data_IF_693073525946
#
_entry.id   IF_693073525946
#
_cell.length_a   1.000
_cell.length_b   1.000
_cell.length_c   1.000
_cell.angle_alpha   90.00
_cell.angle_beta   90.00
_cell.angle_gamma   90.00
#
_symmetry.space_group_name_H-M   'P 1'
#
loop_
_entity.id
_entity.type
_entity.pdbx_description
1 polymer ?
#
# COMPACT_ATOMS: atom_id res chain seq x y z
N UNK A 1 1.39 -24.31 38.65
CA UNK A 1 2.41 -24.57 37.65
C UNK A 1 1.73 -23.51 36.19
N UNK A 2 2.65 -22.65 36.17
CA UNK A 2 2.32 -21.67 34.98
C UNK A 2 1.35 -21.78 34.07
N UNK A 3 0.73 -20.72 33.72
CA UNK A 3 0.00 -19.73 32.40
C UNK A 3 0.35 -20.44 31.41
N UNK A 4 -0.66 -20.68 30.00
CA UNK A 4 -0.53 -20.79 28.89
C UNK A 4 -1.56 -19.17 28.54
N UNK A 5 -0.88 -18.38 28.52
CA UNK A 5 -1.06 -17.36 28.02
C UNK A 5 -0.98 -17.06 26.60
N UNK A 6 -1.58 -17.59 25.69
CA UNK A 6 -1.88 -16.88 24.14
C UNK A 6 -1.82 -15.70 23.89
N UNK A 7 -0.90 -14.75 24.27
CA UNK A 7 -0.88 -13.15 23.89
C UNK A 7 0.49 -13.44 22.47
N UNK A 8 0.12 -12.03 21.60
CA UNK A 8 0.97 -11.41 20.71
C UNK A 8 0.40 -12.61 19.35
N UNK A 9 0.57 -11.41 18.54
CA UNK A 9 0.21 -10.34 17.72
C UNK A 9 -0.66 -10.07 17.13
N UNK A 10 -1.79 -9.94 17.16
CA UNK A 10 -2.67 -9.12 15.76
C UNK A 10 -2.96 -7.70 16.27
N UNK A 11 -2.15 -6.95 15.28
CA UNK A 11 -2.55 -5.47 14.91
C UNK A 11 -1.84 -4.51 15.63
N UNK A 12 -0.73 -4.92 15.60
CA UNK A 12 0.39 -3.81 15.71
C UNK A 12 1.27 -3.94 14.78
N UNK A 13 1.39 -3.10 13.61
CA UNK A 13 2.32 -3.26 12.82
C UNK A 13 2.38 -1.67 12.72
N UNK A 14 3.28 -1.43 14.23
CA UNK A 14 4.38 -0.67 14.13
C UNK A 14 5.25 -0.01 12.85
N UNK A 15 4.90 0.88 12.48
CA UNK A 15 5.91 1.19 11.25
C UNK A 15 7.15 0.63 11.73
N UNK A 16 8.20 -0.24 11.80
CA UNK A 16 9.49 -0.83 12.48
C UNK A 16 10.63 0.48 11.12
N UNK A 17 11.56 0.54 11.16
CA UNK A 17 12.38 1.02 9.78
C UNK A 17 12.34 0.09 9.45
N UNK A 18 11.55 0.03 7.79
CA UNK A 18 11.67 -1.46 7.27
C UNK A 18 13.08 -0.65 6.54
N UNK A 19 13.62 -1.78 5.86
CA UNK A 19 14.82 -1.29 5.23
C UNK A 19 14.45 -1.48 3.66
N UNK A 20 15.29 -1.16 2.72
CA UNK A 20 15.16 -1.00 1.47
C UNK A 20 14.23 -2.02 0.87
N UNK A 21 15.33 -3.69 1.16
CA UNK A 21 15.11 -4.43 0.70
C UNK A 21 13.72 -5.16 0.86
N UNK A 22 13.13 -4.94 1.98
CA UNK A 22 11.52 -5.04 2.62
C UNK A 22 10.71 -4.31 1.64
N UNK A 23 11.18 -2.93 1.48
CA UNK A 23 10.32 -2.19 0.81
C UNK A 23 9.90 -2.68 -0.54
N UNK A 24 11.11 -2.98 -1.18
CA UNK A 24 11.24 -3.40 -2.57
C UNK A 24 10.81 -4.35 -2.59
N UNK A 25 10.61 -5.73 -1.79
CA UNK A 25 9.85 -6.96 -2.05
C UNK A 25 8.30 -6.79 -1.76
N UNK A 26 7.89 -5.88 -0.50
CA UNK A 26 6.57 -5.68 -0.46
C UNK A 26 5.71 -5.23 -1.67
N UNK A 27 7.08 -3.89 -2.38
CA UNK A 27 6.15 -3.64 -3.79
C UNK A 27 6.19 -4.42 -4.78
N UNK A 28 6.26 -5.81 -4.73
CA UNK A 28 6.60 -6.72 -5.83
C UNK A 28 4.90 -7.50 -5.56
N UNK A 29 5.08 -7.82 -4.12
CA UNK A 29 3.89 -8.32 -4.06
C UNK A 29 2.24 -7.52 -4.05
N UNK A 30 3.02 -6.09 -3.65
CA UNK A 30 1.44 -4.90 -3.47
C UNK A 30 1.12 -5.27 -5.65
N UNK A 31 2.49 -5.40 -6.47
CA UNK A 31 1.86 -5.41 -7.77
C UNK A 31 1.32 -6.59 -8.43
N UNK A 32 1.64 -7.93 -7.73
CA UNK A 32 0.74 -8.99 -7.65
C UNK A 32 -0.25 -9.00 -7.27
N UNK A 33 -0.70 -8.55 -5.97
CA UNK A 33 -2.24 -8.06 -5.85
C UNK A 33 -3.01 -7.64 -6.65
N UNK A 34 -2.27 -6.02 -6.94
CA UNK A 34 -3.01 -5.50 -8.22
C UNK A 34 -3.74 -5.86 -8.96
N UNK A 35 -2.76 -6.98 -9.63
CA UNK A 35 -3.18 -7.61 -10.82
C UNK A 35 -3.97 -8.78 -10.58
N UNK A 36 -4.02 -9.42 -9.85
CA UNK A 36 -4.70 -10.80 -9.53
C UNK A 36 -6.09 -10.03 -8.78
N UNK A 37 -6.73 -8.50 -8.65
CA UNK A 37 -7.50 -7.80 -8.42
C UNK A 37 -8.09 -7.52 -9.78
N UNK A 38 -7.25 -6.62 -10.81
CA UNK A 38 -7.88 -6.37 -11.59
C UNK A 38 -8.08 -7.33 -12.47
N UNK A 39 -7.55 -9.13 -12.69
CA UNK A 39 -8.09 -9.63 -13.56
C UNK A 39 -9.53 -10.36 -12.94
N UNK A 40 -9.51 -10.69 -11.40
CA UNK A 40 -10.73 -11.33 -11.01
C UNK A 40 -12.01 -10.41 -10.73
N UNK A 41 -11.75 -8.91 -10.96
CA UNK A 41 -12.58 -8.17 -10.83
C UNK A 41 -12.81 -7.60 -12.14
N UNK A 42 -12.09 -8.50 -13.84
CA UNK A 42 -12.37 -7.98 -15.42
C UNK A 42 -12.20 -6.40 -15.24
N UNK A 43 -11.60 -5.62 -14.53
CA UNK A 43 -11.45 -3.99 -15.05
C UNK A 43 -10.85 -4.22 -16.05
N UNK A 44 -11.40 -2.58 -16.67
CA UNK A 44 -10.93 -2.01 -17.86
C UNK A 44 -9.18 -1.29 -17.51
N UNK A 45 -8.91 -0.88 -16.35
CA UNK A 45 -7.45 -0.64 -15.51
C UNK A 45 -6.38 -1.91 -15.90
N UNK A 46 -5.40 -1.20 -15.94
CA UNK A 46 -3.88 -2.19 -15.98
C UNK A 46 -3.17 -0.88 -14.19
N UNK A 47 -2.25 -2.13 -14.15
CA UNK A 47 -1.26 -1.97 -12.93
C UNK A 47 -1.14 -0.51 -13.48
N UNK A 48 -0.59 -0.06 -14.88
CA UNK A 48 0.23 0.92 -15.30
C UNK A 48 -0.34 2.09 -14.64
N UNK A 49 -2.38 2.03 -14.87
CA UNK A 49 -2.93 3.43 -14.59
C UNK A 49 -2.86 3.47 -12.83
N UNK A 50 -2.92 2.71 -12.38
CA UNK A 50 -2.94 2.90 -10.96
C UNK A 50 -2.01 3.21 -10.51
N UNK A 51 -0.87 3.05 -10.86
CA UNK A 51 0.73 3.39 -10.55
C UNK A 51 0.71 4.89 -10.97
N UNK A 52 0.37 4.99 -12.42
CA UNK A 52 0.40 6.73 -12.90
C UNK A 52 0.04 7.59 -12.16
N UNK A 53 -1.86 7.27 -11.31
CA UNK A 53 -2.47 7.92 -10.61
C UNK A 53 -1.76 7.64 -9.39
N UNK A 54 -1.48 6.76 -8.38
CA UNK A 54 -0.72 7.35 -7.40
C UNK A 54 0.68 8.11 -7.44
N UNK A 55 1.42 7.92 -8.91
CA UNK A 55 2.49 8.88 -9.16
C UNK A 55 2.12 10.35 -9.17
N UNK A 56 0.80 10.40 -9.98
CA UNK A 56 0.80 12.15 -10.36
C UNK A 56 -0.49 12.70 -9.26
N UNK A 57 -0.46 12.17 -7.97
CA UNK A 57 -1.53 12.50 -7.59
C UNK A 57 -1.18 13.66 -6.73
N UNK A 58 -2.25 15.03 -6.42
CA UNK A 58 -2.12 16.46 -6.12
C UNK A 58 -3.30 16.65 -4.85
N UNK A 59 -4.13 16.36 -4.74
CA UNK A 59 -5.40 16.01 -3.66
C UNK A 59 -5.80 14.96 -3.31
N UNK A 60 -6.44 15.11 -2.20
CA UNK A 60 -6.70 13.86 -1.23
C UNK A 60 -7.84 12.83 -1.90
N UNK A 61 -8.30 13.45 -2.93
CA UNK A 61 -9.50 12.81 -3.45
C UNK A 61 -9.03 12.13 -4.40
N UNK A 62 -8.05 11.90 -4.97
CA UNK A 62 -6.64 11.20 -5.79
C UNK A 62 -6.89 9.47 -4.72
N UNK A 63 -6.98 9.39 -3.60
CA UNK A 63 -6.67 8.31 -3.08
C UNK A 63 -8.06 7.35 -3.41
N UNK A 64 -9.67 8.11 -3.70
CA UNK A 64 -10.97 7.67 -3.31
C UNK A 64 -10.93 7.45 -4.96
N UNK A 65 -9.82 8.19 -5.78
CA UNK A 65 -10.00 7.64 -7.64
C UNK A 65 -9.51 6.68 -7.33
N UNK A 66 -8.22 6.39 -6.73
CA UNK A 66 -7.70 4.94 -7.26
C UNK A 66 -8.40 3.57 -6.30
N UNK A 67 -9.21 3.97 -5.80
CA UNK A 67 -10.20 2.91 -4.93
C UNK A 67 -11.44 2.76 -5.71
N UNK A 68 -11.66 3.54 -6.60
CA UNK A 68 -12.57 3.41 -7.23
C UNK A 68 -11.87 2.63 -8.81
N UNK A 69 -11.22 2.36 -9.20
CA UNK A 69 -10.86 1.46 -10.18
C UNK A 69 -10.98 -0.05 -9.86
N UNK A 70 -11.21 -0.23 -8.28
CA UNK A 70 -11.12 -1.43 -8.15
C UNK A 70 -12.50 -1.64 -7.43
N UNK A 71 -12.92 -0.61 -7.70
CA UNK A 71 -14.06 -0.56 -7.13
C UNK A 71 -15.38 -1.16 -7.98
N UNK A 72 -16.37 -1.89 -8.58
CA UNK A 72 -17.12 -2.67 -9.62
C UNK A 72 -18.74 -2.25 -8.78
N UNK A 73 -18.86 -1.55 -7.44
CA UNK A 73 -20.40 -1.37 -7.26
C UNK A 73 -20.71 -2.89 -6.46
N UNK A 74 -19.65 -3.79 -6.07
CA UNK A 74 -19.55 -5.08 -5.61
C UNK A 74 -20.29 -4.95 -4.23
N UNK A 75 -20.19 -5.92 -3.31
CA UNK A 75 -20.57 -6.34 -1.84
C UNK A 75 -18.93 -5.07 -0.96
N UNK A 76 -19.55 -4.95 0.48
CA UNK A 76 -18.77 -4.14 1.15
C UNK A 76 -17.19 -5.20 1.48
N UNK A 77 -17.13 -6.56 1.24
CA UNK A 77 -16.15 -6.97 1.15
C UNK A 77 -15.24 -6.46 0.00
N UNK A 78 -15.45 -6.30 -0.90
CA UNK A 78 -14.47 -5.90 -2.45
C UNK A 78 -14.66 -4.63 -1.95
N UNK A 79 -14.92 -3.90 -1.30
CA UNK A 79 -14.50 -2.56 -0.99
C UNK A 79 -13.50 -2.43 0.09
N UNK A 80 -13.32 -3.18 1.27
CA UNK A 80 -12.61 -3.36 1.94
C UNK A 80 -11.46 -4.01 1.58
N UNK A 81 -11.50 -5.03 0.97
CA UNK A 81 -10.30 -5.65 -0.10
C UNK A 81 -9.79 -4.09 -1.01
N UNK A 82 -10.28 -3.64 -1.73
CA UNK A 82 -9.85 -2.34 -2.35
C UNK A 82 -9.24 -1.64 -1.46
N UNK A 83 -9.85 -0.72 -0.46
CA UNK A 83 -8.66 0.05 0.55
C UNK A 83 -7.85 -0.68 1.43
N UNK A 84 -7.85 -2.02 1.69
CA UNK A 84 -6.42 -2.19 2.28
C UNK A 84 -5.38 -1.82 1.39
N UNK A 85 -5.75 -2.79 -0.19
CA UNK A 85 -4.33 -2.99 -1.23
C UNK A 85 -4.13 -1.41 -1.65
N UNK A 86 -5.06 -0.35 -1.86
CA UNK A 86 -4.80 1.17 -2.11
C UNK A 86 -3.99 1.17 -1.26
N UNK A 87 -4.20 1.49 0.16
CA UNK A 87 -3.41 2.03 1.21
C UNK A 87 -2.07 1.44 1.21
N UNK A 88 -1.57 0.26 0.90
CA UNK A 88 -0.73 -0.50 0.38
C UNK A 88 0.33 0.13 -0.04
N UNK A 89 -0.67 0.30 -1.17
CA UNK A 89 -0.08 1.14 -2.78
C UNK A 89 0.12 2.12 -2.87
N UNK A 90 -0.47 3.18 -1.68
CA UNK A 90 -0.08 4.44 -1.59
C UNK A 90 0.91 4.57 -0.71
N UNK A 91 1.65 3.72 0.34
CA UNK A 91 2.96 3.87 1.33
C UNK A 91 3.83 3.24 0.40
N UNK A 92 4.09 2.32 -0.72
CA UNK A 92 4.51 1.59 -0.74
C UNK A 92 5.35 1.82 -2.34
N UNK A 93 4.31 2.69 -3.04
CA UNK A 93 4.63 3.24 -4.80
C UNK A 93 5.17 4.60 -4.15
N UNK A 94 5.62 5.11 -5.85
CA UNK A 94 6.53 6.38 -5.63
C UNK A 94 5.39 7.06 -6.15
N UNK A 95 5.71 8.86 -5.26
CA UNK A 95 5.05 9.88 -5.80
C UNK A 95 5.79 10.91 -6.25
N UNK A 96 5.32 11.30 -6.83
CA UNK A 96 5.80 12.96 -7.65
C UNK A 96 5.96 13.81 -6.75
N UNK A 97 4.87 14.30 -5.77
CA UNK A 97 5.65 14.94 -4.29
C UNK A 97 6.26 14.79 -3.98
N UNK A 98 6.67 13.64 -3.70
CA UNK A 98 7.42 13.18 -2.90
C UNK A 98 9.48 12.92 -3.23
N UNK A 99 9.45 13.92 -4.87
CA UNK A 99 10.44 13.69 -5.36
C UNK A 99 10.51 12.00 -5.91
N UNK A 100 9.60 11.18 -6.08
CA UNK A 100 9.47 9.83 -7.08
C UNK A 100 10.21 8.84 -5.76
N UNK A 101 9.44 8.92 -4.30
CA UNK A 101 9.79 7.88 -3.50
C UNK A 101 8.29 7.86 -2.94
N UNK A 102 8.62 6.74 -2.02
CA UNK A 102 7.38 6.33 -1.60
C UNK A 102 7.38 6.91 0.11
N UNK A 103 6.11 7.16 0.15
CA UNK A 103 6.01 7.28 1.72
C UNK A 103 7.20 6.47 3.25
N UNK A 104 6.87 5.17 2.91
CA UNK A 104 7.99 4.15 3.56
C UNK A 104 9.26 4.31 2.53
N UNK A 105 9.85 4.32 1.99
CA UNK A 105 11.23 5.24 1.96
C UNK A 105 11.70 6.35 2.24
N UNK A 106 10.28 7.52 2.23
CA UNK A 106 11.12 8.51 3.35
C UNK A 106 10.84 8.46 4.71
N UNK A 107 10.07 7.35 5.19
CA UNK A 107 10.23 7.51 6.48
C UNK A 107 11.80 6.36 6.61
N UNK A 108 12.11 5.46 5.80
CA UNK A 108 13.54 5.32 5.80
C UNK A 108 14.44 5.95 5.97
N UNK A 109 14.47 6.76 5.24
CA UNK A 109 15.81 8.20 4.90
C UNK A 109 15.42 8.84 6.27
N UNK A 110 14.18 9.65 6.88
CA UNK A 110 14.08 10.25 8.05
C UNK A 110 14.57 9.17 9.12
N UNK A 111 14.50 8.26 9.38
CA UNK A 111 15.02 7.17 10.84
C UNK A 111 17.16 6.95 10.42
N UNK A 112 17.31 7.06 9.55
CA UNK A 112 18.62 7.37 8.97
C UNK A 112 18.86 8.68 9.30
N UNK A 113 18.83 9.58 9.18
CA UNK A 113 19.55 10.65 9.36
C UNK A 113 19.07 11.43 11.25
N UNK A 114 18.32 10.26 11.81
CA UNK A 114 18.17 11.28 13.16
C UNK A 114 19.05 9.66 14.06
N UNK A 115 19.72 8.86 13.38
CA UNK A 115 20.38 7.90 13.92
C UNK A 115 22.06 8.13 13.64
N UNK A 116 22.33 9.69 12.88
CA UNK A 116 23.65 9.90 12.85
C UNK A 116 23.72 11.01 13.46
#
# INVERSE_FOLDING_TARGET
>A
MVTGSKDSTIGNKKMQTETKEEILERRKEIKSEILEMLEETESDFELKDVQDAIFNEEEQDDFMHVVAMFDRGGDASELSNALELVTDAWNYFPHKALGGISPAEQNLEHSNKNKK
#
